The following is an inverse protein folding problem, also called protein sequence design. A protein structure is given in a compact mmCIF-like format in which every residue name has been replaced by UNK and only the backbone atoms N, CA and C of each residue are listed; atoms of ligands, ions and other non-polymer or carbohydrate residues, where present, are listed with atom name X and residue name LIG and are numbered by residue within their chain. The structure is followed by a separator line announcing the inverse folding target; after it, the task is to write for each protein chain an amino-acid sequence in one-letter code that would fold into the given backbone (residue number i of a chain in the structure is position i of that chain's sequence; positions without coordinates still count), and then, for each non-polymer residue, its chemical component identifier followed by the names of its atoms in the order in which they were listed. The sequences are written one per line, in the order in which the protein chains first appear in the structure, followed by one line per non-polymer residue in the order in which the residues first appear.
data_IF_528943372201
#
_entry.id   IF_528943372201
#
_cell.length_a   1.000
_cell.length_b   1.000
_cell.length_c   1.000
_cell.angle_alpha   90.00
_cell.angle_beta   90.00
_cell.angle_gamma   90.00
#
_symmetry.space_group_name_H-M   'P 1'
#
loop_
_entity.id
_entity.type
_entity.pdbx_description
1 polymer ?
#
# COMPACT_ATOMS: atom_id res chain seq x y z
N UNK A 1 23.16 -30.53 11.00
CA UNK A 1 22.63 -29.60 10.23
C UNK A 1 23.05 -28.00 10.32
N UNK A 2 24.29 -27.33 9.38
CA UNK A 2 24.55 -26.08 9.53
C UNK A 2 23.32 -25.19 9.98
N UNK A 3 23.49 -24.33 10.22
CA UNK A 3 22.17 -22.96 10.57
C UNK A 3 22.21 -22.34 9.19
N UNK A 4 21.19 -22.37 8.95
CA UNK A 4 21.44 -21.45 7.50
C UNK A 4 21.38 -20.21 7.74
N UNK A 5 22.46 -19.46 6.80
CA UNK A 5 23.17 -18.10 7.34
C UNK A 5 21.92 -17.38 7.18
N UNK A 6 21.89 -16.45 7.92
CA UNK A 6 20.67 -15.12 8.14
C UNK A 6 20.66 -14.19 6.86
N UNK A 7 19.36 -14.11 6.15
CA UNK A 7 19.48 -13.70 5.16
C UNK A 7 20.00 -12.38 5.37
N UNK A 8 21.07 -11.77 4.74
CA UNK A 8 22.07 -10.31 4.79
C UNK A 8 20.54 -9.64 4.56
N UNK A 9 20.49 -8.39 5.64
CA UNK A 9 19.88 -6.99 5.99
C UNK A 9 19.13 -6.80 4.39
N UNK A 10 19.34 -6.31 3.71
CA UNK A 10 19.41 -6.38 2.16
C UNK A 10 18.30 -6.65 1.59
N UNK A 11 18.87 -8.38 1.61
CA UNK A 11 18.19 -9.21 1.25
C UNK A 11 16.41 -9.47 1.47
N UNK A 12 16.87 -9.07 2.95
CA UNK A 12 15.20 -9.54 3.54
C UNK A 12 14.51 -8.08 2.80
N UNK A 13 14.69 -6.72 3.31
CA UNK A 13 13.99 -5.86 2.85
C UNK A 13 13.15 -6.07 1.31
N UNK A 14 14.28 -6.52 0.49
CA UNK A 14 14.53 -6.62 -0.99
C UNK A 14 13.13 -7.86 -1.18
N UNK A 15 12.75 -9.11 -0.27
CA UNK A 15 11.86 -10.07 -0.39
C UNK A 15 10.52 -9.43 -0.46
N UNK A 16 10.70 -8.50 1.27
CA UNK A 16 9.27 -8.38 1.75
C UNK A 16 8.73 -7.53 0.71
N UNK A 17 9.40 -6.22 0.47
CA UNK A 17 9.51 -5.62 -0.84
C UNK A 17 8.52 -5.82 -1.92
N UNK A 18 8.66 -6.86 -2.52
CA UNK A 18 8.49 -7.78 -3.59
C UNK A 18 7.07 -8.42 -2.70
N UNK A 19 7.04 -8.80 -2.17
CA UNK A 19 5.73 -9.61 -1.82
C UNK A 19 4.74 -8.75 -1.34
N UNK A 20 5.00 -7.43 -0.65
CA UNK A 20 3.85 -5.91 -0.52
C UNK A 20 3.68 -5.68 -2.24
N UNK A 21 4.36 -5.38 -3.15
CA UNK A 21 3.64 -5.22 -4.68
C UNK A 21 3.18 -6.77 -5.33
N UNK A 22 3.08 -8.16 -5.07
CA UNK A 22 2.76 -8.82 -5.49
C UNK A 22 1.30 -8.83 -4.76
N UNK A 23 1.11 -8.83 -3.10
CA UNK A 23 -0.43 -8.12 -2.60
C UNK A 23 -1.19 -7.25 -2.97
N UNK A 24 -0.37 -5.83 -3.36
CA UNK A 24 -1.27 -5.14 -4.23
C UNK A 24 -2.16 -5.55 -5.59
N UNK A 25 -0.69 -6.10 -6.54
CA UNK A 25 -1.06 -6.76 -7.62
C UNK A 25 -2.15 -7.93 -7.75
N UNK A 26 -2.45 -8.70 -6.52
CA UNK A 26 -3.92 -9.47 -6.61
C UNK A 26 -4.58 -8.13 -5.98
N UNK A 27 -4.75 -7.67 -5.10
CA UNK A 27 -5.41 -6.99 -5.32
C UNK A 27 -6.12 -6.13 -5.94
N UNK A 28 -5.69 -5.44 -7.46
CA UNK A 28 -5.77 -4.80 -8.47
C UNK A 28 -6.64 -5.80 -9.34
N UNK A 29 -5.74 -7.08 -9.71
CA UNK A 29 -5.78 -7.75 -10.59
C UNK A 29 -6.63 -8.92 -10.62
N UNK A 30 -6.77 -9.87 -9.42
CA UNK A 30 -7.37 -10.21 -8.47
C UNK A 30 -8.78 -10.23 -8.41
N UNK A 31 -9.12 -11.13 -7.46
CA UNK A 31 -10.64 -11.33 -6.81
C UNK A 31 -10.69 -10.30 -5.50
N UNK A 32 -10.35 -8.54 -5.88
CA UNK A 32 -10.54 -7.68 -4.60
C UNK A 32 -11.10 -8.47 -3.07
N UNK A 33 -12.39 -8.52 -3.36
CA UNK A 33 -12.80 -8.75 -2.19
C UNK A 33 -12.66 -9.94 -1.38
N UNK A 34 -12.50 -10.89 -2.27
CA UNK A 34 -11.67 -12.21 -1.28
C UNK A 34 -10.78 -11.68 -0.25
N UNK A 35 -9.60 -11.11 -1.39
CA UNK A 35 -8.10 -10.31 -0.51
C UNK A 35 -8.73 -9.84 0.53
N UNK A 36 -8.89 -8.65 0.09
CA UNK A 36 -9.20 -7.92 1.37
C UNK A 36 -9.90 -8.59 2.37
N UNK A 37 -11.03 -9.47 2.32
CA UNK A 37 -11.88 -10.27 3.59
C UNK A 37 -10.72 -10.88 3.92
N UNK A 38 -10.08 -11.53 3.63
CA UNK A 38 -8.96 -11.96 4.07
C UNK A 38 -7.70 -11.41 5.43
N UNK A 39 -7.00 -10.50 4.43
CA UNK A 39 -6.31 -9.04 5.17
C UNK A 39 -7.01 -8.93 6.11
N UNK A 40 -8.59 -8.05 5.90
CA UNK A 40 -9.40 -7.82 7.21
C UNK A 40 -9.27 -8.95 8.59
N UNK A 41 -9.42 -9.91 8.10
CA UNK A 41 -9.70 -10.89 9.31
C UNK A 41 -7.91 -11.30 9.82
N UNK A 42 -6.94 -11.20 8.84
CA UNK A 42 -5.66 -11.23 9.51
C UNK A 42 -4.67 -9.86 9.18
N UNK A 43 -4.89 -8.59 10.33
CA UNK A 43 -4.26 -7.79 9.48
C UNK A 43 -3.04 -6.96 10.14
N UNK A 44 -2.10 -8.12 10.99
CA UNK A 44 -0.86 -8.83 10.93
C UNK A 44 0.34 -9.11 9.99
N UNK A 45 -0.49 -9.28 8.40
CA UNK A 45 0.16 -9.88 7.82
C UNK A 45 0.86 -8.90 7.06
N UNK A 46 0.36 -7.17 7.48
CA UNK A 46 0.47 -6.30 6.22
C UNK A 46 1.25 -5.56 7.76
N UNK A 47 1.55 -5.76 8.63
CA UNK A 47 2.56 -5.15 9.16
C UNK A 47 4.32 -5.02 9.32
N UNK A 48 4.36 -3.92 8.70
CA UNK A 48 6.34 -3.68 8.41
C UNK A 48 6.58 -2.86 9.23
N UNK A 49 6.44 -2.82 10.87
CA UNK A 49 6.73 -1.40 11.71
C UNK A 49 8.18 -1.38 12.31
N UNK A 50 8.05 -3.25 11.81
CA UNK A 50 9.29 -3.44 12.94
C UNK A 50 10.43 -4.26 12.00
N UNK A 51 10.46 -3.63 10.89
CA UNK A 51 11.13 -3.36 9.77
C UNK A 51 12.37 -2.24 9.86
N UNK A 52 13.07 -2.52 10.95
CA UNK A 52 14.22 -1.04 11.18
C UNK A 52 15.43 -2.29 11.00
N UNK A 53 16.67 -1.35 10.42
CA UNK A 53 17.92 -1.83 10.42
C UNK A 53 18.52 -0.64 11.28
N UNK A 54 19.81 -1.13 11.82
CA UNK A 54 20.55 -0.65 12.82
C UNK A 54 21.83 -0.40 11.67
N UNK A 55 21.64 -0.57 10.87
CA UNK A 55 22.72 -0.30 10.23
C UNK A 55 22.95 1.02 9.83
N UNK A 56 23.84 2.28 10.28
CA UNK A 56 23.71 3.05 9.67
C UNK A 56 23.55 3.68 7.84
N UNK A 57 23.55 2.36 6.86
CA UNK A 57 23.50 2.79 5.70
C UNK A 57 22.15 3.27 5.68
N UNK A 58 21.99 4.72 4.73
CA UNK A 58 21.27 5.32 3.93
C UNK A 58 20.07 4.81 2.96
N UNK A 59 20.74 3.77 2.38
CA UNK A 59 20.44 3.12 1.20
C UNK A 59 19.64 1.82 1.94
N UNK A 60 19.49 0.98 3.09
CA UNK A 60 18.93 0.32 3.86
C UNK A 60 17.62 1.00 4.64
N UNK A 61 17.84 2.32 5.49
CA UNK A 61 16.94 3.09 5.88
C UNK A 61 16.05 3.83 4.94
N UNK A 62 16.07 3.93 3.57
CA UNK A 62 15.57 4.17 2.90
C UNK A 62 14.36 3.48 2.50
N UNK A 63 14.75 1.91 2.09
CA UNK A 63 14.14 0.81 1.91
C UNK A 63 13.19 0.48 3.17
N UNK A 64 13.75 0.76 3.94
CA UNK A 64 12.91 0.10 5.27
C UNK A 64 11.71 1.14 5.40
N UNK A 65 12.37 2.75 5.27
CA UNK A 65 10.91 3.86 4.87
C UNK A 65 9.75 3.51 3.72
N UNK A 66 10.19 2.99 2.82
CA UNK A 66 8.87 2.56 1.91
C UNK A 66 8.60 1.90 1.78
N UNK A 67 9.16 0.27 2.74
CA UNK A 67 8.30 -0.38 2.95
C UNK A 67 7.17 -0.62 3.99
N UNK A 68 7.95 0.32 5.21
CA UNK A 68 6.70 0.57 6.18
C UNK A 68 5.81 1.51 5.79
N UNK A 69 5.84 2.52 4.74
CA UNK A 69 4.89 3.70 3.73
C UNK A 69 3.55 2.45 3.09
N UNK A 70 4.32 1.59 2.57
CA UNK A 70 3.73 0.88 1.48
C UNK A 70 2.73 -0.07 2.15
N UNK A 71 3.29 -0.69 3.44
CA UNK A 71 2.34 -1.68 4.30
C UNK A 71 1.30 -0.40 4.92
N UNK A 72 1.61 0.27 5.32
CA UNK A 72 0.58 1.29 5.67
C UNK A 72 -0.50 1.70 5.18
N UNK A 73 -0.01 1.76 3.77
CA UNK A 73 -1.15 2.17 2.62
C UNK A 73 -2.49 0.94 2.50
N UNK A 74 -1.21 -0.57 2.88
CA UNK A 74 -2.13 -1.92 2.29
C UNK A 74 -3.06 -2.14 3.52
N UNK A 75 -2.42 -1.58 4.66
CA UNK A 75 -3.11 -1.37 6.17
C UNK A 75 -4.29 -0.83 5.95
N UNK A 76 -3.92 0.65 5.61
CA UNK A 76 -4.94 1.44 5.56
C UNK A 76 -6.45 1.22 4.26
N UNK A 77 -6.01 0.46 2.94
CA UNK A 77 -6.78 -0.19 2.26
C UNK A 77 -7.36 -1.34 3.21
N UNK A 78 -7.14 -1.93 3.80
CA UNK A 78 -7.61 -3.21 4.32
C UNK A 78 -8.82 -2.35 5.59
N UNK A 79 -8.51 -1.61 6.11
CA UNK A 79 -9.27 -0.99 7.06
C UNK A 79 -10.54 0.07 6.51
N UNK A 80 -10.59 0.47 5.28
CA UNK A 80 -11.26 0.98 4.42
C UNK A 80 -12.14 0.18 3.99
N UNK A 81 -11.76 -0.79 3.34
CA UNK A 81 -12.64 -2.27 3.22
C UNK A 81 -13.70 -2.71 4.12
N UNK A 82 -12.56 -2.47 5.38
CA UNK A 82 -13.89 -3.14 7.17
C UNK A 82 -14.86 -2.85 7.03
N UNK A 83 -15.08 -1.19 6.57
CA UNK A 83 -15.72 -0.18 6.95
C UNK A 83 -16.92 -0.33 5.90
N UNK A 84 -16.15 0.03 4.96
CA UNK A 84 -17.74 -0.15 3.72
C UNK A 84 -17.76 -0.82 2.22
N UNK A 85 -16.67 -2.14 2.86
CA UNK A 85 -17.24 -3.25 2.47
C UNK A 85 -17.18 -3.01 0.89
N UNK A 86 -16.50 -1.99 -0.15
CA UNK A 86 -15.96 -1.55 -1.22
C UNK A 86 -14.59 -1.38 -1.47
N UNK A 87 -13.96 -1.53 -2.34
CA UNK A 87 -12.85 -1.09 -2.77
C UNK A 87 -12.72 0.29 -3.56
N UNK A 88 -12.46 1.47 -2.80
CA UNK A 88 -12.37 2.78 -3.34
C UNK A 88 -11.18 2.71 -4.35
N UNK A 89 -10.78 2.13 -4.65
CA UNK A 89 -9.74 2.20 -6.03
C UNK A 89 -10.26 1.58 -7.50
N UNK A 90 -11.36 0.75 -7.24
CA UNK A 90 -11.74 0.13 -7.94
C UNK A 90 -13.41 0.67 -8.46
N UNK A 91 -14.03 0.53 -7.33
CA UNK A 91 -15.33 1.49 -7.47
C UNK A 91 -15.52 3.33 -7.26
N UNK A 92 -14.29 3.70 -8.26
CA UNK A 92 -13.90 4.98 -8.09
C UNK A 92 -15.50 6.15 -8.30
N UNK A 93 -15.82 5.28 -9.48
CA UNK A 93 -17.27 6.23 -9.88
C UNK A 93 -18.34 5.99 -9.15
N UNK A 94 -18.86 4.78 -8.81
CA UNK A 94 -19.67 4.82 -7.76
C UNK A 94 -19.59 5.21 -6.30
N UNK A 95 -18.71 5.71 -5.74
CA UNK A 95 -18.57 6.32 -4.62
C UNK A 95 -18.29 7.68 -4.86
N UNK A 96 -17.93 8.52 -6.24
CA UNK A 96 -17.90 9.72 -6.20
C UNK A 96 -19.60 10.06 -6.61
N UNK A 97 -20.43 9.11 -6.76
CA UNK A 97 -22.19 9.28 -6.84
C UNK A 97 -22.72 9.39 -5.72
N UNK A 98 -22.12 7.84 -4.26
CA UNK A 98 -22.61 7.93 -2.92
C UNK A 98 -22.05 8.88 -2.30
N UNK A 99 -21.01 9.90 -2.62
CA UNK A 99 -20.34 10.60 -1.83
C UNK A 99 -21.12 12.15 -2.16
N UNK A 100 -21.56 12.24 -3.22
CA UNK A 100 -22.88 13.56 -3.88
C UNK A 100 -24.05 13.01 -2.97
N UNK A 101 -24.97 11.91 -3.19
CA UNK A 101 -25.97 11.73 -2.92
C UNK A 101 -26.66 11.11 -1.33
N UNK A 102 -24.85 10.64 -0.06
CA UNK A 102 -25.48 10.35 0.93
C UNK A 102 -25.28 11.99 1.86
N UNK A 103 -26.16 12.17 2.49
CA UNK A 103 -25.86 12.64 3.78
C UNK A 103 -25.27 12.61 4.53
N UNK A 104 -25.21 13.76 5.43
CA UNK A 104 -24.11 13.89 6.68
C UNK A 104 -24.49 12.90 7.75
N UNK A 105 -25.69 12.47 7.97
CA UNK A 105 -26.10 12.24 9.59
C UNK A 105 -26.07 10.57 8.93
N UNK A 106 -25.92 10.13 7.69
CA UNK A 106 -26.34 8.62 7.28
C UNK A 106 -24.70 8.28 7.11
N UNK A 107 -23.29 9.19 7.98
CA UNK A 107 -22.14 9.13 7.44
C UNK A 107 -20.88 9.22 6.93
N UNK A 108 -21.39 10.67 6.11
CA UNK A 108 -20.63 11.28 4.73
C UNK A 108 -19.37 11.30 5.35
N UNK A 109 -19.26 12.17 6.41
CA UNK A 109 -18.33 12.53 6.60
C UNK A 109 -17.34 11.48 7.41
N UNK A 110 -17.78 10.06 8.02
CA UNK A 110 -17.01 8.67 7.90
C UNK A 110 -16.68 8.29 7.10
N UNK A 111 -17.47 8.40 6.41
CA UNK A 111 -16.88 7.43 4.72
C UNK A 111 -15.17 8.42 3.63
N UNK A 112 -15.70 9.77 3.87
CA UNK A 112 -14.67 10.67 3.26
C UNK A 112 -13.39 10.94 4.04
N UNK A 113 -13.65 10.48 5.64
CA UNK A 113 -12.62 10.64 6.43
C UNK A 113 -11.98 9.34 6.22
N UNK A 114 -12.14 8.31 5.65
CA UNK A 114 -11.50 6.87 5.44
C UNK A 114 -10.81 6.87 3.84
N UNK A 115 -11.39 7.84 3.46
CA UNK A 115 -10.99 8.23 1.73
C UNK A 115 -9.41 8.53 1.67
N UNK A 116 -9.84 9.65 2.87
CA UNK A 116 -8.86 10.77 2.69
C UNK A 116 -7.25 9.84 3.69
N UNK A 117 -7.54 9.23 4.56
CA UNK A 117 -6.59 8.72 5.14
C UNK A 117 -5.88 7.21 3.90
N UNK A 118 -7.00 7.07 3.46
CA UNK A 118 -6.39 5.93 2.28
C UNK A 118 -5.21 6.70 1.11
N UNK A 119 -5.62 7.73 0.83
CA UNK A 119 -5.10 9.04 0.04
C UNK A 119 -3.80 9.56 0.63
N UNK A 120 -3.47 10.05 2.12
CA UNK A 120 -2.47 10.38 2.88
C UNK A 120 -1.80 9.58 3.13
N UNK A 121 -2.13 7.80 3.04
CA UNK A 121 -1.04 7.06 3.39
C UNK A 121 -0.47 6.55 1.89
N UNK A 122 -1.41 6.92 1.14
CA UNK A 122 -0.50 6.50 -0.56
C UNK A 122 0.56 7.92 -0.87
N UNK A 123 0.04 9.09 -0.52
CA UNK A 123 0.97 9.94 -0.36
C UNK A 123 1.91 10.16 0.20
N UNK A 124 2.19 9.55 1.49
CA UNK A 124 2.92 9.61 1.94
C UNK A 124 4.07 8.42 1.69
N UNK A 125 3.80 7.95 1.13
CA UNK A 125 4.94 6.28 0.43
C UNK A 125 5.53 7.56 -0.92
N UNK A 126 6.94 7.46 -0.44
CA UNK A 126 8.35 8.19 -1.64
C UNK A 126 8.86 7.68 -2.75
N UNK A 127 8.51 8.50 -3.22
CA UNK A 127 8.09 8.41 -4.98
C UNK A 127 9.97 7.94 -5.52
N UNK A 128 10.16 9.52 -5.27
CA UNK A 128 12.02 9.86 -5.28
C UNK A 128 13.24 8.33 -5.91
N UNK A 129 12.88 7.82 -4.51
CA UNK A 129 13.98 6.33 -4.12
C UNK A 129 13.67 4.94 -4.39
N UNK A 130 12.15 4.83 -4.97
CA UNK A 130 11.89 3.52 -5.88
C UNK A 130 12.86 3.24 -7.37
N UNK A 131 13.82 4.55 -7.78
CA UNK A 131 14.24 4.44 -9.15
C UNK A 131 15.62 3.31 -8.45
N UNK A 132 15.82 3.50 -7.58
CA UNK A 132 17.14 2.94 -6.74
C UNK A 132 16.65 1.19 -6.50
N UNK A 133 15.75 0.56 -6.61
CA UNK A 133 15.20 -0.08 -6.60
C UNK A 133 14.67 -0.87 -7.71
N UNK A 134 14.84 0.11 -8.61
CA UNK A 134 14.36 -0.27 -10.09
C UNK A 134 15.83 -0.87 -11.06
N UNK A 135 17.00 -1.01 -10.35
CA UNK A 135 17.89 -1.75 -11.34
C UNK A 135 17.55 -3.29 -11.88
N UNK A 136 16.39 -4.09 -10.95
CA UNK A 136 15.66 -5.29 -11.71
C UNK A 136 14.49 -5.21 -12.71
N UNK A 137 14.31 -5.06 -13.71
CA UNK A 137 13.76 -4.57 -14.59
C UNK A 137 12.46 -5.26 -14.95
N UNK A 138 11.95 -6.02 -13.87
CA UNK A 138 10.85 -6.74 -13.33
C UNK A 138 9.69 -6.15 -12.70
N UNK A 139 10.54 -4.98 -12.01
CA UNK A 139 9.63 -4.16 -11.14
C UNK A 139 9.20 -2.93 -11.69
N UNK A 140 9.74 -2.07 -12.83
CA UNK A 140 9.70 -0.95 -13.28
C UNK A 140 8.07 -0.37 -13.98
N UNK A 141 7.48 -1.83 -14.57
CA UNK A 141 5.79 -1.55 -15.36
C UNK A 141 4.93 -1.31 -13.84
N UNK A 142 5.06 -2.23 -12.65
CA UNK A 142 3.85 -2.48 -11.37
C UNK A 142 4.05 -0.60 -10.68
N UNK A 143 5.66 -0.32 -10.33
CA UNK A 143 6.25 1.09 -10.06
C UNK A 143 5.50 2.31 -11.04
N UNK A 144 5.60 1.88 -12.44
CA UNK A 144 4.67 2.90 -13.23
C UNK A 144 3.39 2.94 -13.05
N UNK A 145 2.60 2.17 -12.41
CA UNK A 145 1.12 1.83 -12.30
C UNK A 145 1.01 2.60 -11.04
N UNK A 146 1.65 2.85 -10.17
CA UNK A 146 1.78 3.73 -8.84
C UNK A 146 1.68 4.85 -8.63
N UNK A 147 2.95 4.91 -9.54
CA UNK A 147 3.60 6.14 -10.04
C UNK A 147 2.26 7.27 -10.67
N UNK A 148 1.62 6.60 -12.32
CA UNK A 148 0.12 6.85 -12.97
C UNK A 148 -1.18 7.22 -11.69
N UNK A 149 -1.09 6.11 -10.68
CA UNK A 149 -2.04 6.31 -9.90
C UNK A 149 -2.13 7.57 -8.76
N UNK A 150 -0.73 7.62 -8.47
CA UNK A 150 -0.21 8.56 -7.61
C UNK A 150 -0.48 10.07 -8.48
N UNK A 151 0.22 10.48 -10.20
CA UNK A 151 0.11 11.37 -10.52
C UNK A 151 -1.50 11.78 -10.67
N UNK A 152 -2.50 10.79 -11.11
CA UNK A 152 -3.65 10.82 -11.13
C UNK A 152 -4.50 11.73 -10.13
N UNK A 153 -4.06 11.91 -8.82
CA UNK A 153 -4.00 12.41 -7.64
C UNK A 153 -3.94 13.49 -7.19
N UNK A 154 -2.37 13.54 -7.89
CA UNK A 154 -1.91 15.04 -7.38
C UNK A 154 -1.57 16.07 -8.73
N UNK A 155 -2.89 15.43 -9.68
CA UNK A 155 -2.99 16.60 -10.76
C UNK A 155 -4.37 17.30 -10.65
N UNK A 156 -4.79 16.43 -9.72
CA UNK A 156 -6.51 17.35 -8.85
C UNK A 156 -6.82 18.37 -8.28
N UNK A 157 -5.46 19.17 -8.20
CA UNK A 157 -4.95 20.63 -7.17
C UNK A 157 -5.05 21.37 -7.96
#
# INVERSE_FOLDING_TARGET
MPPTPPLTPLLQHKVAFKTLILVHILLREGDSDRILGYLVANPAILDASDFRDRTNSSVVNVHAKNLRAYGAYLECKSRSYRELKVDLVRAKADMIARFRSLPVEDGLLREVELLQAQIDALLACPVGEARLLSREASLLPFFSVFLAKRASFSSSR
#
